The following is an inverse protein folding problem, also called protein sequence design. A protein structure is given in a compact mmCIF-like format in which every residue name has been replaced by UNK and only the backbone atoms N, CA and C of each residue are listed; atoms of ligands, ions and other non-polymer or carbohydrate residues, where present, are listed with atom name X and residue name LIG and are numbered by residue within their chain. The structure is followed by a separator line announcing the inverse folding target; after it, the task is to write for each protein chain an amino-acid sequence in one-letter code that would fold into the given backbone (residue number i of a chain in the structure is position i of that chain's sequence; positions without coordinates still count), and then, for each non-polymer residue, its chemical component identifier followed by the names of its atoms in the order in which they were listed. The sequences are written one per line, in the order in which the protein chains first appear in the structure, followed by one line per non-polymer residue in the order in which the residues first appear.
data_IF_995242350315
#
_entry.id   IF_995242350315
#
_cell.length_a   1.000
_cell.length_b   1.000
_cell.length_c   1.000
_cell.angle_alpha   90.00
_cell.angle_beta   90.00
_cell.angle_gamma   90.00
#
_symmetry.space_group_name_H-M   'P 1'
#
loop_
_entity.id
_entity.type
_entity.pdbx_description
1 polymer ?
#
# COMPACT_ATOMS: atom_id res chain seq x y z
N UNK A 1 -0.71 6.30 -16.17
CA UNK A 1 -1.81 5.76 -15.93
C UNK A 1 -2.18 6.88 -14.46
N UNK A 2 -3.47 6.77 -14.21
CA UNK A 2 -4.01 7.26 -12.57
C UNK A 2 -3.45 6.89 -12.04
N UNK A 3 -2.61 7.86 -11.02
CA UNK A 3 -2.42 7.32 -9.77
C UNK A 3 -3.99 7.30 -8.67
N UNK A 4 -4.02 6.35 -7.72
CA UNK A 4 -4.63 6.31 -6.59
C UNK A 4 -4.05 6.18 -5.25
N UNK A 5 -4.91 6.88 -4.81
CA UNK A 5 -4.57 7.46 -3.09
C UNK A 5 -5.53 5.79 -1.99
N UNK A 6 -5.08 5.46 -1.49
CA UNK A 6 -5.39 4.33 -0.18
C UNK A 6 -5.28 4.98 0.62
N UNK A 7 -6.13 4.78 1.72
CA UNK A 7 -5.81 4.85 3.05
C UNK A 7 -5.48 2.86 3.44
N UNK A 8 -4.15 2.76 4.46
CA UNK A 8 -4.42 1.56 4.90
C UNK A 8 -4.31 1.81 6.28
N UNK A 9 -5.13 0.70 7.28
CA UNK A 9 -5.19 0.68 8.19
C UNK A 9 -4.07 -0.23 8.73
N UNK A 10 -3.19 0.00 9.50
CA UNK A 10 -2.20 -0.92 10.20
C UNK A 10 -2.19 -1.54 11.68
N UNK A 11 -2.97 -2.38 12.12
CA UNK A 11 -2.63 -2.99 13.49
C UNK A 11 -2.13 -4.40 13.55
N UNK A 12 -1.02 -4.55 13.70
CA UNK A 12 -0.01 -5.59 13.46
C UNK A 12 -0.17 -6.42 14.45
N UNK A 13 -0.59 -6.45 15.65
CA UNK A 13 -1.09 -7.27 16.56
C UNK A 13 -2.63 -7.81 16.25
N UNK A 14 -3.30 -7.18 15.69
CA UNK A 14 -4.87 -7.50 15.73
C UNK A 14 -5.43 -8.29 14.06
N UNK A 15 -4.48 -8.19 12.91
CA UNK A 15 -5.26 -8.14 11.58
C UNK A 15 -3.73 -7.87 10.57
N UNK A 16 -4.10 -8.38 9.60
CA UNK A 16 -3.07 -7.79 8.54
C UNK A 16 -3.71 -6.45 7.77
N UNK A 17 -3.30 -5.76 7.41
CA UNK A 17 -3.34 -4.70 7.11
C UNK A 17 -4.47 -4.58 5.78
N UNK A 18 -5.33 -3.47 6.01
CA UNK A 18 -6.42 -3.63 5.00
C UNK A 18 -6.86 -2.38 4.37
N UNK A 19 -7.40 -1.87 3.31
CA UNK A 19 -7.32 -0.50 2.71
C UNK A 19 -9.01 0.06 2.90
N UNK A 20 -9.25 0.47 3.89
CA UNK A 20 -9.73 1.40 4.04
C UNK A 20 -10.61 2.91 4.12
N UNK A 21 -9.72 3.30 2.56
CA UNK A 21 -10.38 4.31 1.88
C UNK A 21 -9.31 4.29 0.83
N UNK A 22 -10.25 5.14 -0.02
CA UNK A 22 -10.06 5.39 -1.58
C UNK A 22 -10.25 6.81 -1.99
N UNK A 23 -8.76 7.08 -3.15
CA UNK A 23 -9.11 8.66 -3.80
C UNK A 23 -8.17 8.34 -4.77
N UNK A 24 -9.45 8.18 -6.00
CA UNK A 24 -9.19 8.09 -7.45
C UNK A 24 -9.94 6.99 -7.93
N UNK A 25 -9.59 6.45 -9.11
CA UNK A 25 -10.56 5.20 -10.37
C UNK A 25 -9.39 4.29 -10.28
N UNK A 26 -10.04 2.97 -9.87
CA UNK A 26 -9.24 2.66 -10.03
C UNK A 26 -10.81 1.17 -9.89
N UNK A 27 -10.30 -0.38 -10.36
CA UNK A 27 -11.38 -1.29 -10.05
C UNK A 27 -10.97 -1.61 -8.67
N UNK A 28 -12.08 -2.70 -8.65
CA UNK A 28 -11.69 -3.73 -7.09
C UNK A 28 -10.44 -4.44 -7.67
N UNK A 29 -10.56 -4.92 -8.57
CA UNK A 29 -9.06 -6.12 -8.95
C UNK A 29 -7.86 -5.15 -8.70
N UNK A 30 -7.75 -3.92 -8.84
CA UNK A 30 -6.52 -3.00 -8.79
C UNK A 30 -6.39 -3.30 -7.38
N UNK A 31 -7.63 -3.04 -6.12
CA UNK A 31 -7.65 -2.83 -5.08
C UNK A 31 -6.95 -3.90 -4.30
N UNK A 32 -7.29 -5.73 -4.47
CA UNK A 32 -6.83 -6.84 -4.01
C UNK A 32 -5.90 -6.99 -4.55
N UNK A 33 -4.69 -6.34 -6.09
CA UNK A 33 -3.79 -6.60 -6.08
C UNK A 33 -2.74 -5.47 -5.80
N UNK A 34 -3.37 -4.24 -5.49
CA UNK A 34 -2.29 -3.60 -4.40
C UNK A 34 -2.68 -3.85 -2.88
N UNK A 35 -3.48 -4.60 -2.48
CA UNK A 35 -3.26 -4.84 -0.90
C UNK A 35 -2.60 -6.24 -1.01
N UNK A 36 -2.42 -6.72 -1.50
CA UNK A 36 -1.68 -8.44 -1.81
C UNK A 36 -0.17 -7.41 -1.80
N UNK A 37 0.23 -6.81 -2.91
CA UNK A 37 1.38 -6.42 -2.93
C UNK A 37 1.67 -5.53 -1.80
N UNK A 38 1.51 -5.03 -0.65
CA UNK A 38 1.65 -4.49 -0.11
C UNK A 38 1.46 -5.13 1.44
N UNK A 39 1.00 -6.19 1.49
CA UNK A 39 0.95 -7.43 2.50
C UNK A 39 2.45 -8.29 2.20
N UNK A 40 3.03 -8.80 1.15
CA UNK A 40 3.99 -9.34 0.78
C UNK A 40 4.98 -8.68 0.45
N UNK A 41 5.09 -7.62 0.55
CA UNK A 41 6.49 -6.45 0.40
C UNK A 41 6.80 -5.39 1.77
N UNK A 42 5.75 -4.84 2.36
CA UNK A 42 5.95 -4.26 3.02
C UNK A 42 6.95 -3.97 4.11
N UNK A 43 7.65 -5.16 4.34
CA UNK A 43 8.73 -5.53 5.19
C UNK A 43 8.58 -4.22 6.76
N UNK A 44 9.56 -3.65 7.13
CA UNK A 44 9.90 -2.65 8.17
C UNK A 44 9.11 -1.00 8.09
N UNK A 45 8.48 -0.95 6.32
CA UNK A 45 7.81 0.09 6.03
C UNK A 45 6.99 0.70 6.72
N UNK A 46 5.94 -0.34 6.99
CA UNK A 46 4.97 -0.07 8.19
C UNK A 46 5.12 -0.57 9.66
N UNK A 47 5.99 0.22 10.58
CA UNK A 47 6.86 -0.06 11.66
C UNK A 47 5.49 0.12 12.75
N UNK A 48 4.23 0.47 12.91
CA UNK A 48 3.23 1.05 13.81
C UNK A 48 1.84 1.14 13.81
N UNK A 49 1.03 1.00 14.60
CA UNK A 49 -0.50 0.54 14.17
C UNK A 49 -0.72 2.67 14.34
N UNK A 50 -2.01 1.99 13.00
CA UNK A 50 -2.20 4.11 12.79
C UNK A 50 -3.19 3.36 11.39
N UNK A 51 -3.48 4.61 10.25
CA UNK A 51 -3.62 4.47 8.86
C UNK A 51 -2.70 5.68 8.43
N UNK A 52 -2.06 4.72 7.45
CA UNK A 52 -1.22 5.58 6.02
C UNK A 52 -2.27 5.40 4.87
N UNK A 53 -1.56 7.03 4.32
CA UNK A 53 -2.37 7.33 3.13
C UNK A 53 -0.96 7.13 2.52
N UNK A 54 -1.58 5.97 1.48
CA UNK A 54 -0.30 5.54 0.27
C UNK A 54 -0.68 6.04 -0.74
N UNK A 55 0.40 6.46 -1.75
CA UNK A 55 -0.31 6.86 -3.57
C UNK A 55 0.76 5.21 -3.93
N UNK A 56 -0.10 4.71 -5.07
CA UNK A 56 0.15 3.19 -5.92
C UNK A 56 -0.62 4.00 -7.02
N UNK A 57 0.59 3.39 -7.97
CA UNK A 57 0.74 3.81 -9.26
C UNK A 57 1.44 2.24 -9.79
N UNK A 58 0.65 1.62 -11.30
CA UNK A 58 0.86 0.46 -12.32
C UNK A 58 2.12 0.87 -12.66
N UNK A 59 3.51 0.09 -12.46
CA UNK A 59 4.91 0.27 -13.00
C UNK A 59 4.69 -0.67 -14.01
N UNK A 60 4.75 -0.48 -15.30
CA UNK A 60 4.82 -1.59 -16.54
C UNK A 60 5.79 -2.48 -16.76
N UNK A 61 6.41 -2.30 -16.31
CA UNK A 61 8.12 -3.03 -16.11
C UNK A 61 8.81 -2.69 -17.14
N UNK A 62 10.15 -2.60 -17.07
CA UNK A 62 11.66 -2.59 -18.30
C UNK A 62 11.38 -3.79 -19.06
N UNK A 63 11.67 -3.79 -19.94
CA UNK A 63 11.93 -4.42 -20.96
C UNK A 63 13.33 -4.48 -21.81
N UNK A 64 14.04 -5.45 -22.22
CA UNK A 64 15.05 -4.91 -23.11
C UNK A 64 14.97 -4.66 -24.71
N UNK A 65 16.27 -4.12 -25.62
CA UNK A 65 16.17 -4.25 -26.41
C UNK A 65 15.35 -5.61 -27.57
N UNK A 66 15.05 -6.73 -26.75
CA UNK A 66 14.82 -7.94 -27.85
C UNK A 66 13.27 -7.99 -27.15
N UNK A 67 12.95 -7.53 -26.50
CA UNK A 67 11.48 -7.69 -25.52
C UNK A 67 11.66 -8.57 -24.08
N UNK A 68 12.88 -8.88 -23.62
CA UNK A 68 12.89 -9.49 -22.45
C UNK A 68 12.54 -9.22 -21.52
N UNK A 69 12.05 -9.51 -20.39
CA UNK A 69 11.39 -8.77 -18.99
C UNK A 69 12.87 -8.90 -18.36
N UNK A 70 13.69 -7.55 -17.82
CA UNK A 70 14.41 -6.91 -17.24
C UNK A 70 13.54 -6.82 -15.58
N UNK A 71 12.81 -5.75 -15.24
CA UNK A 71 11.77 -5.69 -14.31
C UNK A 71 10.38 -5.70 -14.66
N UNK A 72 9.42 -7.30 -13.84
CA UNK A 72 8.30 -7.83 -14.39
C UNK A 72 7.30 -6.16 -13.99
N UNK A 73 6.13 -6.38 -14.22
CA UNK A 73 4.87 -5.07 -14.02
C UNK A 73 4.82 -5.29 -12.68
N UNK A 74 4.25 -4.47 -12.07
CA UNK A 74 3.76 -4.41 -10.50
C UNK A 74 2.91 -3.06 -10.20
N UNK A 75 2.67 -2.90 -8.71
CA UNK A 75 2.39 -1.98 -8.21
C UNK A 75 3.33 -1.02 -7.04
N UNK A 76 3.42 -0.43 -7.63
CA UNK A 76 4.67 0.90 -6.84
C UNK A 76 3.57 1.56 -5.81
N UNK A 77 4.21 1.77 -4.78
CA UNK A 77 3.16 2.25 -3.63
C UNK A 77 4.90 3.16 -2.70
N UNK A 78 4.36 4.42 -2.50
CA UNK A 78 4.53 5.08 -1.36
C UNK A 78 3.73 6.06 0.14
N UNK A 79 4.36 6.14 1.37
CA UNK A 79 3.94 6.62 1.88
C UNK A 79 3.88 8.32 1.81
N UNK A 80 2.46 9.02 1.96
CA UNK A 80 2.43 10.33 1.53
C UNK A 80 2.20 10.69 3.31
N UNK A 81 1.28 10.10 3.85
CA UNK A 81 0.71 10.31 4.89
C UNK A 81 1.01 9.34 6.22
N UNK A 82 1.12 9.55 7.42
CA UNK A 82 0.68 8.64 8.29
C UNK A 82 -0.23 9.12 9.71
N UNK A 83 -0.85 8.72 10.43
CA UNK A 83 -1.64 9.01 11.21
C UNK A 83 -1.53 8.01 12.65
N UNK A 84 -0.82 8.11 13.65
CA UNK A 84 -0.48 7.00 14.49
C UNK A 84 -1.75 6.68 15.54
N UNK A 85 -2.27 5.62 15.86
CA UNK A 85 -3.34 5.69 16.57
C UNK A 85 -2.90 6.13 18.37
N UNK A 86 -3.60 7.24 18.46
CA UNK A 86 -3.51 8.01 20.35
C UNK A 86 -4.04 6.55 21.14
N UNK A 87 -3.37 5.85 21.79
CA UNK A 87 -4.06 5.05 22.96
C UNK A 87 -3.96 5.71 24.06
N UNK A 88 -4.79 6.36 24.51
CA UNK A 88 -5.07 6.98 26.14
C UNK A 88 -4.35 5.64 27.08
N UNK A 89 -3.12 6.28 27.33
CA UNK A 89 -2.34 5.35 28.47
C UNK A 89 -3.42 5.30 29.45
N UNK A 90 -3.70 4.17 29.63
CA UNK A 90 -4.40 3.65 31.60
C UNK A 90 -4.27 4.15 32.39
N UNK A 91 -4.54 5.51 32.82
CA UNK A 91 -3.44 5.83 34.08
C UNK A 91 -4.01 4.58 35.24
N UNK A 92 -3.28 3.90 35.37
CA UNK A 92 -3.20 2.95 36.49
C UNK A 92 -2.86 3.51 37.85
#
# INVERSE_FOLDING_TARGET
MSKVTIDLLVMDDACEPYICGVRGACTISDLQAIEKEIIENRDDHLPTDGTYAIECSWFKGQYDEYGRSEIAPGWEWEIVEFSPFEFPEEQS
#
